data_IF_788624663722
#
_entry.id   IF_788624663722
#
_cell.length_a   1.000
_cell.length_b   1.000
_cell.length_c   1.000
_cell.angle_alpha   90.00
_cell.angle_beta   90.00
_cell.angle_gamma   90.00
#
_symmetry.space_group_name_H-M   'P 1'
#
loop_
_entity.id
_entity.type
_entity.pdbx_description
1 polymer ?
#
# COMPACT_ATOMS: atom_id res chain seq x y z
N UNK A 1 10.60 32.22 9.83
CA UNK A 1 11.24 30.79 10.32
C UNK A 1 9.65 30.54 10.91
N UNK A 2 9.00 31.08 11.62
CA UNK A 2 7.77 30.39 12.36
C UNK A 2 6.92 30.65 11.20
N UNK A 3 6.43 31.89 10.87
CA UNK A 3 5.60 32.24 9.90
C UNK A 3 5.55 31.38 8.15
N UNK A 4 6.65 30.63 8.26
CA UNK A 4 6.97 29.72 6.67
C UNK A 4 6.48 28.13 7.32
N UNK A 5 6.57 28.23 8.53
CA UNK A 5 6.47 26.83 8.77
C UNK A 5 4.79 26.47 9.57
N UNK A 6 4.04 27.25 9.21
CA UNK A 6 2.28 27.13 9.62
C UNK A 6 1.83 26.42 8.80
N UNK A 7 2.11 26.82 7.08
CA UNK A 7 1.33 25.32 6.14
C UNK A 7 1.63 24.38 6.87
N UNK A 8 2.92 23.47 6.60
CA UNK A 8 2.80 22.54 6.78
C UNK A 8 2.97 22.20 8.29
N UNK A 9 2.66 22.73 9.31
CA UNK A 9 1.93 22.56 10.57
C UNK A 9 0.43 22.31 10.54
N UNK A 10 0.00 23.41 9.98
CA UNK A 10 -1.41 23.28 9.75
C UNK A 10 -1.98 22.08 8.51
N UNK A 11 -1.35 21.79 7.85
CA UNK A 11 -1.27 20.36 6.62
C UNK A 11 -1.48 19.23 7.50
N UNK A 12 -0.40 19.03 8.68
CA UNK A 12 -0.24 17.67 9.25
C UNK A 12 -1.16 17.61 10.56
N UNK A 13 -1.85 18.61 11.23
CA UNK A 13 -3.20 18.21 12.21
C UNK A 13 -4.23 18.45 11.44
N UNK A 14 -4.22 18.66 10.54
CA UNK A 14 -5.83 18.75 9.71
C UNK A 14 -6.26 18.08 8.51
N UNK A 15 -5.19 17.47 8.31
CA UNK A 15 -5.16 17.03 6.60
C UNK A 15 -5.10 15.18 7.13
N UNK A 16 -3.72 14.74 7.76
CA UNK A 16 -3.95 13.64 8.20
C UNK A 16 -4.30 12.71 8.67
N UNK A 17 -4.88 13.10 9.88
CA UNK A 17 -5.75 12.29 10.26
C UNK A 17 -7.19 11.67 9.62
N UNK A 18 -7.16 12.63 8.39
CA UNK A 18 -8.56 11.97 7.92
C UNK A 18 -7.94 11.35 6.45
N UNK A 19 -6.75 11.30 6.18
CA UNK A 19 -5.94 10.65 5.12
C UNK A 19 -6.37 9.32 5.31
N UNK A 20 -7.03 8.35 4.87
CA UNK A 20 -7.07 6.95 4.65
C UNK A 20 -5.85 5.91 4.17
N UNK A 21 -5.26 5.36 4.92
CA UNK A 21 -3.85 4.98 4.08
C UNK A 21 -4.41 4.07 2.67
N UNK A 22 -3.54 4.33 1.55
CA UNK A 22 -4.21 3.59 0.46
C UNK A 22 -4.56 2.03 0.83
N UNK A 23 -5.41 1.31 -0.01
CA UNK A 23 -6.00 0.11 0.02
C UNK A 23 -4.73 -1.22 -0.20
N UNK A 24 -4.01 -0.91 -1.40
CA UNK A 24 -2.95 -1.42 -1.52
C UNK A 24 -1.97 -1.60 -0.15
N UNK A 25 -1.69 -0.60 0.30
CA UNK A 25 -0.66 -0.38 1.39
C UNK A 25 -1.16 -1.62 2.45
N UNK A 26 -2.53 -1.37 2.77
CA UNK A 26 -3.24 -2.86 3.90
C UNK A 26 -3.08 -4.30 2.78
N UNK A 27 -3.74 -4.19 1.66
CA UNK A 27 -3.20 -5.83 1.13
C UNK A 27 -1.77 -5.98 1.06
N UNK A 28 -0.92 -5.65 0.63
CA UNK A 28 0.48 -5.62 1.01
C UNK A 28 0.45 -6.33 2.43
N UNK A 29 0.66 -5.58 3.47
CA UNK A 29 0.32 -6.07 4.53
C UNK A 29 -0.65 -7.57 4.86
N UNK A 30 -1.42 -7.58 4.45
CA UNK A 30 -2.17 -9.13 4.90
C UNK A 30 -3.10 -8.15 5.43
N UNK A 31 -3.49 -7.13 5.17
CA UNK A 31 -4.38 -6.82 6.40
C UNK A 31 -6.08 -6.38 5.43
N UNK A 32 -6.31 -7.32 4.81
CA UNK A 32 -7.29 -7.63 3.84
C UNK A 32 -8.66 -7.15 4.17
N UNK A 33 -9.17 -6.99 5.73
CA UNK A 33 -10.63 -6.67 6.20
C UNK A 33 -10.45 -4.81 6.12
N UNK A 34 -9.03 -4.80 6.34
CA UNK A 34 -8.67 -2.97 6.44
C UNK A 34 -8.79 -2.54 4.75
N UNK A 35 -8.17 -3.05 4.00
CA UNK A 35 -8.46 -2.88 2.82
C UNK A 35 -9.70 -3.21 2.18
N UNK A 36 -10.40 -3.63 2.68
CA UNK A 36 -11.65 -3.68 1.77
C UNK A 36 -12.75 -3.06 2.99
N UNK A 37 -12.64 -2.19 3.58
CA UNK A 37 -13.07 -1.35 4.49
C UNK A 37 -12.95 0.27 3.93
N UNK A 38 -11.38 0.25 3.70
CA UNK A 38 -11.35 1.68 2.67
C UNK A 38 -12.11 1.57 1.52
N UNK A 39 -11.33 0.47 0.40
CA UNK A 39 -12.27 0.08 -0.48
C UNK A 39 -13.75 0.59 -0.96
N UNK A 40 -14.84 0.22 0.24
CA UNK A 40 -16.42 0.68 0.24
C UNK A 40 -16.46 1.95 0.40
N UNK A 41 -15.20 2.44 1.69
CA UNK A 41 -15.74 4.30 1.31
C UNK A 41 -15.17 4.67 0.34
N UNK A 42 -14.39 4.20 -0.47
CA UNK A 42 -13.68 4.78 -1.53
C UNK A 42 -14.98 4.41 -2.89
N UNK A 43 -15.62 3.45 -3.12
CA UNK A 43 -16.42 3.01 -3.69
C UNK A 43 -17.79 3.87 -3.60
N UNK A 44 -18.66 4.32 -2.15
CA UNK A 44 -19.66 4.90 -1.59
C UNK A 44 -18.99 6.14 -2.31
N UNK A 45 -18.22 6.81 -1.84
CA UNK A 45 -17.81 8.21 -2.06
C UNK A 45 -17.95 8.87 -4.00
N UNK A 46 -17.64 7.36 -4.99
CA UNK A 46 -17.81 7.13 -6.10
C UNK A 46 -19.02 7.12 -6.48
N UNK A 47 -20.37 7.13 -5.88
CA UNK A 47 -21.55 6.47 -5.54
C UNK A 47 -21.44 5.04 -6.48
N UNK A 48 -20.45 4.28 -5.71
CA UNK A 48 -20.80 2.66 -6.42
C UNK A 48 -20.58 1.93 -5.34
N UNK A 49 -21.19 0.66 -5.20
CA UNK A 49 -21.27 -0.13 -4.25
C UNK A 49 -20.60 -1.37 -4.40
N UNK A 50 -19.51 -2.30 -3.53
CA UNK A 50 -19.42 -2.95 -3.46
C UNK A 50 -20.28 -4.22 -2.76
N UNK A 51 -20.52 -5.38 -3.39
CA UNK A 51 -21.24 -6.59 -2.79
C UNK A 51 -20.72 -6.65 -0.90
N UNK A 52 -21.60 -6.91 -0.45
CA UNK A 52 -21.73 -7.11 1.19
C UNK A 52 -20.76 -8.23 1.52
N UNK A 53 -21.06 -8.71 0.61
CA UNK A 53 -19.87 -10.56 0.93
C UNK A 53 -18.54 -10.75 -0.19
N UNK A 54 -17.89 -9.57 -0.44
CA UNK A 54 -16.57 -9.58 -0.95
C UNK A 54 -15.77 -9.22 -0.16
N UNK A 55 -14.81 -10.43 -0.19
CA UNK A 55 -13.78 -10.58 0.82
C UNK A 55 -12.59 -10.70 -0.50
N UNK A 56 -11.81 -9.67 -0.04
CA UNK A 56 -10.58 -9.95 -0.94
C UNK A 56 -9.38 -10.93 -0.12
N UNK A 57 -9.32 -11.91 -0.61
CA UNK A 57 -8.49 -12.93 -0.40
C UNK A 57 -6.79 -12.81 -0.81
N UNK A 58 -5.50 -13.13 -0.31
CA UNK A 58 -4.57 -13.34 -1.16
C UNK A 58 -4.28 -14.82 -1.54
N UNK A 59 -3.87 -14.49 -2.89
CA UNK A 59 -3.68 -15.86 -3.34
C UNK A 59 -2.56 -16.95 -2.63
N UNK A 60 -1.67 -16.23 -1.50
CA UNK A 60 -0.79 -17.07 -0.82
C UNK A 60 -1.41 -17.80 -0.03
N UNK A 61 -2.63 -17.20 0.48
CA UNK A 61 -3.35 -17.61 1.89
C UNK A 61 -4.01 -19.35 1.05
N UNK A 62 -4.68 -19.22 -0.40
CA UNK A 62 -5.42 -20.63 -0.68
C UNK A 62 -4.78 -21.62 -1.00
N UNK A 63 -3.21 -21.58 -1.18
CA UNK A 63 -2.32 -22.53 -1.01
C UNK A 63 -2.12 -23.23 0.09
N UNK A 64 -2.46 -22.48 0.99
CA UNK A 64 -2.51 -23.62 2.61
C UNK A 64 -2.94 -23.61 3.15
N UNK A 65 -4.79 -23.57 2.36
CA UNK A 65 -6.08 -24.32 2.91
C UNK A 65 -6.06 -25.81 2.68
N UNK A 66 -4.91 -27.16 2.67
CA UNK A 66 -4.96 -28.48 2.01
C UNK A 66 -3.72 -28.33 3.57
N UNK A 67 -3.26 -27.63 4.26
CA UNK A 67 -2.34 -28.07 5.46
C UNK A 67 -3.31 -27.81 7.16
N UNK A 68 -4.49 -27.71 7.23
CA UNK A 68 -4.65 -28.38 8.36
C UNK A 68 -4.38 -27.31 9.39
N UNK A 69 -5.18 -26.64 10.29
CA UNK A 69 -5.44 -26.48 11.25
C UNK A 69 -4.29 -25.92 12.68
N UNK A 70 -2.97 -25.24 12.20
CA UNK A 70 -2.34 -24.10 13.22
C UNK A 70 -1.51 -23.29 12.81
N UNK A 71 -2.25 -21.96 12.93
CA UNK A 71 -1.76 -21.03 13.17
C UNK A 71 -2.42 -19.95 13.14
N UNK A 72 -3.03 -20.11 14.39
CA UNK A 72 -3.64 -18.70 15.39
C UNK A 72 -2.90 -18.07 15.76
N UNK A 73 -1.56 -17.59 15.41
CA UNK A 73 -0.59 -16.88 15.80
C UNK A 73 0.51 -16.53 14.64
N UNK A 74 0.29 -16.18 13.63
CA UNK A 74 0.88 -15.90 12.25
C UNK A 74 0.44 -14.22 11.72
N UNK A 75 0.12 -13.79 12.66
CA UNK A 75 -0.81 -12.82 11.76
C UNK A 75 -0.09 -11.06 11.92
N UNK A 76 0.72 -10.77 12.67
CA UNK A 76 1.68 -9.56 13.10
C UNK A 76 2.78 -9.65 12.07
N UNK A 77 3.61 -10.59 11.44
CA UNK A 77 4.79 -10.47 11.33
C UNK A 77 4.96 -11.08 9.69
N UNK A 78 4.39 -10.88 9.11
CA UNK A 78 4.53 -10.66 7.44
C UNK A 78 4.51 -9.04 7.21
N UNK A 79 6.21 -8.70 7.88
CA UNK A 79 6.63 -7.43 7.46
C UNK A 79 6.72 -7.32 6.00
N UNK A 80 5.91 -5.99 5.28
CA UNK A 80 6.10 -6.28 4.21
C UNK A 80 7.76 -6.23 3.31
N UNK A 81 7.62 -7.33 2.49
CA UNK A 81 8.63 -7.40 1.70
C UNK A 81 9.33 -6.09 1.72
N UNK A 82 10.42 -5.47 2.28
CA UNK A 82 11.44 -4.72 2.34
C UNK A 82 12.38 -4.85 1.08
N UNK A 83 11.78 -4.08 -0.20
CA UNK A 83 12.73 -3.95 -1.15
C UNK A 83 14.16 -3.39 -1.13
N UNK A 84 15.30 -4.21 -1.69
CA UNK A 84 16.29 -3.90 -1.73
C UNK A 84 16.55 -2.58 -2.20
N UNK A 85 17.45 -1.22 -2.21
CA UNK A 85 17.63 -0.63 -3.52
C UNK A 85 18.64 -1.69 -4.83
N UNK A 86 19.42 -2.44 -3.70
CA UNK A 86 20.57 -3.01 -4.44
C UNK A 86 19.84 -4.16 -5.43
N UNK A 87 19.07 -4.67 -5.05
CA UNK A 87 17.94 -5.74 -5.72
C UNK A 87 17.63 -5.04 -7.15
N UNK A 88 16.79 -3.55 -6.96
CA UNK A 88 16.37 -2.95 -7.69
C UNK A 88 17.80 -2.68 -9.28
N UNK A 89 18.57 -2.25 -8.54
CA UNK A 89 20.13 -2.15 -9.28
C UNK A 89 20.28 -3.59 -9.90
N UNK A 90 20.21 -4.58 -9.02
CA UNK A 90 20.86 -5.57 -9.98
C UNK A 90 19.79 -6.17 -11.08
N UNK A 91 18.82 -6.06 -11.00
CA UNK A 91 17.62 -6.44 -11.95
C UNK A 91 17.60 -5.81 -13.19
N UNK A 92 17.90 -6.76 -14.62
CA UNK A 92 18.30 -5.79 -15.40
C UNK A 92 16.83 -5.17 -16.17
N UNK A 93 15.57 -5.80 -15.83
CA UNK A 93 14.64 -5.27 -16.14
C UNK A 93 14.33 -3.75 -15.47
N UNK A 94 14.33 -3.26 -13.75
CA UNK A 94 14.31 -2.15 -12.93
C UNK A 94 15.22 -1.25 -13.75
N UNK A 95 16.64 -1.68 -14.09
CA UNK A 95 17.72 -1.01 -14.38
C UNK A 95 17.53 0.14 -15.58
N UNK A 96 16.91 -0.48 -16.59
CA UNK A 96 16.36 0.46 -18.08
C UNK A 96 14.94 1.64 -17.34
N UNK A 97 14.29 0.70 -16.51
CA UNK A 97 13.25 1.80 -16.39
C UNK A 97 13.92 2.85 -14.95
N UNK A 98 14.92 2.63 -14.18
CA UNK A 98 15.01 3.98 -13.63
C UNK A 98 16.27 4.60 -13.94
N UNK A 99 16.60 3.75 -15.23
CA UNK A 99 17.85 5.01 -16.04
C UNK A 99 17.15 5.57 -16.93
N UNK A 100 15.80 5.36 -17.49
CA UNK A 100 14.56 6.56 -18.33
C UNK A 100 14.17 7.23 -17.49
N UNK A 101 13.52 6.88 -15.87
CA UNK A 101 13.21 8.41 -14.64
C UNK A 101 14.12 8.97 -14.81
N UNK A 102 15.49 9.11 -14.95
CA UNK A 102 16.29 9.76 -14.15
C UNK A 102 16.79 11.00 -15.28
N UNK A 103 16.64 10.21 -16.59
CA UNK A 103 16.72 10.74 -17.74
C UNK A 103 16.03 11.54 -18.21
N UNK A 104 14.45 11.23 -18.03
CA UNK A 104 13.45 12.20 -18.37
C UNK A 104 13.37 13.51 -17.01
N UNK A 105 13.47 12.92 -15.92
CA UNK A 105 13.82 14.18 -15.04
C UNK A 105 15.12 14.67 -15.26
N UNK A 106 15.95 14.58 -15.72
CA UNK A 106 17.24 15.62 -15.95
C UNK A 106 16.85 16.63 -16.97
N UNK A 107 15.97 15.95 -18.63
CA UNK A 107 16.11 16.17 -19.37
C UNK A 107 14.32 17.70 -19.18
N UNK A 108 13.65 17.29 -18.50
CA UNK A 108 13.01 17.85 -17.70
C UNK A 108 12.83 18.91 -16.99
N UNK A 109 13.80 19.00 -15.97
CA UNK A 109 14.38 19.98 -15.41
C UNK A 109 14.99 20.79 -15.69
#
# INVERSE_FOLDING_TARGET
>A
YIASSIPSILFITTVIPFLSESPRWYMVRGKTKEAMKVMRSIAECNGRHLPEGAELVIDDDLNNNNADIQTLKSDESRGAIDGSLIDVIKSPVTRIRLVLTIWINFCCS
#
